data_IF_382144579566
#
_entry.id   IF_382144579566
#
_cell.length_a   1.000
_cell.length_b   1.000
_cell.length_c   1.000
_cell.angle_alpha   90.00
_cell.angle_beta   90.00
_cell.angle_gamma   90.00
#
_symmetry.space_group_name_H-M   'P 1'
#
loop_
_entity.id
_entity.type
_entity.pdbx_description
1 polymer ?
#
# COMPACT_ATOMS: atom_id res chain seq x y z
N UNK A 1 -5.59 38.35 15.53
CA UNK A 1 -6.54 37.78 15.58
C UNK A 1 -5.96 36.30 14.57
N UNK A 2 -5.73 35.25 14.96
CA UNK A 2 -5.10 33.91 14.86
C UNK A 2 -6.21 32.86 13.83
N UNK A 3 -6.00 32.71 12.42
CA UNK A 3 -7.35 32.09 11.48
C UNK A 3 -6.82 30.50 11.94
N UNK A 4 -7.30 29.49 12.50
CA UNK A 4 -7.08 28.41 12.45
C UNK A 4 -6.42 28.07 11.32
N UNK A 5 -5.66 26.95 11.61
CA UNK A 5 -5.41 26.06 10.70
C UNK A 5 -6.54 25.09 10.08
N UNK A 6 -6.27 25.54 8.70
CA UNK A 6 -7.29 24.36 8.03
C UNK A 6 -7.32 22.97 8.32
N UNK A 7 -7.80 22.33 8.35
CA UNK A 7 -8.43 20.98 9.22
C UNK A 7 -7.51 19.94 7.95
N UNK A 8 -6.58 19.18 8.00
CA UNK A 8 -5.76 18.34 7.61
C UNK A 8 -7.14 17.30 6.80
N UNK A 9 -7.02 17.00 5.46
CA UNK A 9 -7.42 16.16 5.30
C UNK A 9 -7.39 14.50 4.58
N UNK A 10 -8.37 14.07 4.56
CA UNK A 10 -7.66 12.00 4.21
C UNK A 10 -8.79 12.10 3.03
N UNK A 11 -8.13 10.90 2.38
CA UNK A 11 -9.00 9.99 1.01
C UNK A 11 -10.41 9.81 1.76
N UNK A 12 -11.72 10.32 0.54
CA UNK A 12 -13.47 9.60 1.04
C UNK A 12 -12.97 7.96 0.77
N UNK A 13 -14.05 7.61 1.77
CA UNK A 13 -14.30 5.74 1.59
C UNK A 13 -14.80 5.65 -0.16
N UNK A 14 -14.95 6.60 -0.71
CA UNK A 14 -15.25 6.50 -2.02
C UNK A 14 -14.05 6.06 -2.43
N UNK A 15 -13.03 7.28 -2.68
CA UNK A 15 -11.41 7.17 -3.54
C UNK A 15 -11.24 5.82 -3.03
N UNK A 16 -11.10 5.48 -1.88
CA UNK A 16 -10.77 4.09 -1.59
C UNK A 16 -10.97 2.67 -1.86
N UNK A 17 -12.62 3.06 -2.49
CA UNK A 17 -13.05 2.00 -3.03
C UNK A 17 -13.28 1.42 -3.85
N UNK A 18 -13.19 2.79 -4.83
CA UNK A 18 -12.96 3.16 -7.08
C UNK A 18 -11.49 2.31 -6.90
N UNK A 19 -10.49 3.02 -5.86
CA UNK A 19 -8.95 2.17 -6.09
C UNK A 19 -8.90 0.82 -6.12
N UNK A 20 -9.56 0.54 -5.01
CA UNK A 20 -9.70 -1.52 -4.73
C UNK A 20 -10.55 -1.89 -5.82
N UNK A 21 -11.53 -1.62 -5.98
CA UNK A 21 -11.97 -1.83 -7.86
C UNK A 21 -11.23 -1.64 -8.89
N UNK A 22 -10.88 -0.83 -8.88
CA UNK A 22 -9.58 -0.84 -10.22
C UNK A 22 -8.57 -1.49 -10.15
N UNK A 23 -7.81 -2.02 -9.14
CA UNK A 23 -6.98 -2.78 -9.12
C UNK A 23 -7.28 -3.97 -8.88
N UNK A 24 -8.73 -4.70 -8.76
CA UNK A 24 -9.07 -5.96 -8.94
C UNK A 24 -8.95 -6.21 -10.76
N UNK A 25 -9.34 -5.35 -11.30
CA UNK A 25 -9.67 -5.68 -13.03
C UNK A 25 -8.19 -6.84 -13.34
N UNK A 26 -7.33 -5.37 -13.71
CA UNK A 26 -6.04 -5.97 -14.58
C UNK A 26 -5.47 -7.08 -13.36
N UNK A 27 -4.70 -8.35 -14.51
CA UNK A 27 -3.66 -8.87 -13.56
C UNK A 27 -2.36 -8.11 -13.29
N UNK A 28 -2.44 -8.50 -11.50
CA UNK A 28 -1.53 -7.66 -11.23
C UNK A 28 -0.92 -8.80 -10.16
N UNK A 29 0.77 -9.39 -10.31
CA UNK A 29 1.15 -10.34 -9.28
C UNK A 29 0.96 -10.00 -7.89
N UNK A 30 0.92 -10.80 -7.04
CA UNK A 30 0.64 -10.38 -5.55
C UNK A 30 2.23 -10.02 -5.36
N UNK A 31 3.26 -10.56 -6.11
CA UNK A 31 4.54 -10.50 -5.10
C UNK A 31 4.83 -8.98 -6.11
N UNK A 32 3.98 -8.36 -6.38
CA UNK A 32 4.46 -6.72 -7.10
C UNK A 32 4.53 -5.67 -6.02
N UNK A 33 3.56 -6.21 -4.79
CA UNK A 33 3.97 -5.52 -3.39
C UNK A 33 5.27 -5.75 -2.83
N UNK A 34 6.14 -6.75 -3.05
CA UNK A 34 7.15 -6.95 -2.23
C UNK A 34 7.93 -6.10 -3.35
N UNK A 35 8.04 -6.24 -4.48
CA UNK A 35 8.54 -5.86 -5.55
C UNK A 35 8.72 -4.35 -5.06
N UNK A 36 7.85 -3.62 -4.82
CA UNK A 36 7.76 -1.82 -4.68
C UNK A 36 8.64 -1.72 -3.49
N UNK A 37 8.07 -2.89 -2.53
CA UNK A 37 8.74 -2.49 -0.76
C UNK A 37 10.48 -2.69 -0.92
N UNK A 38 10.63 -3.82 -1.77
CA UNK A 38 12.25 -4.18 -2.07
C UNK A 38 13.00 -2.77 -2.76
N UNK A 39 12.54 -2.55 -3.72
CA UNK A 39 12.75 -1.09 -4.33
C UNK A 39 12.68 -0.26 -3.23
N UNK A 40 12.00 0.18 -2.69
CA UNK A 40 12.10 1.41 -1.89
C UNK A 40 12.92 1.07 -1.13
N UNK A 41 13.31 0.30 -0.28
CA UNK A 41 14.13 -0.36 0.37
C UNK A 41 15.70 -0.01 0.13
N UNK A 42 15.99 -0.47 -1.36
CA UNK A 42 17.37 -0.26 -1.96
C UNK A 42 17.82 1.24 -2.18
N UNK A 43 16.59 1.72 -2.15
CA UNK A 43 16.83 3.26 -2.84
C UNK A 43 17.02 4.12 -1.28
N UNK A 44 16.51 3.43 -0.24
CA UNK A 44 16.79 3.91 0.84
C UNK A 44 17.85 4.02 2.14
N UNK A 45 18.40 2.77 1.05
CA UNK A 45 19.27 2.36 2.36
C UNK A 45 20.78 2.87 1.10
N UNK A 46 20.78 2.90 -0.19
CA UNK A 46 21.24 3.27 -1.23
C UNK A 46 22.26 2.13 -1.80
N UNK A 47 21.39 1.43 -1.94
CA UNK A 47 21.96 0.17 -2.08
C UNK A 47 21.31 -0.88 -3.13
N UNK A 48 21.34 -1.35 -4.00
CA UNK A 48 20.35 -2.52 -4.51
C UNK A 48 20.94 -4.09 -4.40
N UNK A 49 21.33 -3.64 -3.51
CA UNK A 49 22.42 -5.12 -3.00
C UNK A 49 22.21 -5.70 -1.93
N UNK A 50 21.70 -7.06 -1.11
CA UNK A 50 21.95 -7.34 0.05
C UNK A 50 20.70 -6.23 0.82
N UNK A 51 19.68 -6.73 0.32
CA UNK A 51 18.48 -5.79 0.70
C UNK A 51 17.83 -6.03 2.20
N UNK A 52 17.77 -5.30 2.93
CA UNK A 52 17.49 -6.06 4.18
C UNK A 52 15.37 -5.43 4.23
N UNK A 53 14.73 -6.32 3.94
CA UNK A 53 13.53 -6.01 4.14
C UNK A 53 12.94 -5.99 5.61
N UNK A 54 12.22 -4.84 5.39
CA UNK A 54 11.47 -4.04 6.75
C UNK A 54 10.22 -4.80 6.36
N UNK A 55 9.58 -6.05 6.30
CA UNK A 55 7.98 -6.51 6.19
C UNK A 55 7.48 -5.93 7.26
N UNK A 56 7.41 -5.20 8.72
CA UNK A 56 6.56 -4.36 9.19
C UNK A 56 5.52 -3.16 8.32
N UNK A 57 6.64 -2.55 7.54
CA UNK A 57 6.07 -1.47 6.73
C UNK A 57 5.18 -2.11 6.20
N UNK A 58 5.15 -3.04 5.08
CA UNK A 58 4.41 -3.93 4.39
C UNK A 58 3.09 -4.30 5.26
N UNK A 59 3.04 -5.20 6.27
CA UNK A 59 2.29 -5.10 7.28
C UNK A 59 0.94 -3.58 7.30
N UNK A 60 1.72 -3.21 8.02
CA UNK A 60 1.04 -1.57 7.99
C UNK A 60 0.06 -1.37 6.78
N UNK A 61 0.96 -0.97 5.84
CA UNK A 61 0.35 -0.72 4.45
C UNK A 61 -0.95 -1.33 4.00
N UNK A 62 -1.32 -2.70 4.25
CA UNK A 62 -1.87 -3.50 3.60
C UNK A 62 -2.80 -3.92 5.33
N UNK A 63 -2.74 -3.75 6.66
CA UNK A 63 -3.59 -3.53 7.28
C UNK A 63 -5.08 -3.09 7.30
N UNK A 64 -6.20 -3.55 7.46
CA UNK A 64 -7.46 -3.16 6.96
C UNK A 64 -8.35 -3.76 8.14
N UNK A 65 -8.80 -3.09 9.21
CA UNK A 65 -10.23 -3.37 9.70
C UNK A 65 -11.30 -3.76 9.66
N UNK A 66 -11.82 -4.61 10.30
CA UNK A 66 -13.40 -5.28 9.53
C UNK A 66 -13.12 -6.62 8.54
N UNK A 67 -11.81 -7.11 8.38
CA UNK A 67 -11.11 -8.28 7.81
C UNK A 67 -11.71 -9.57 8.57
N UNK A 68 -11.94 -10.46 7.85
CA UNK A 68 -12.24 -11.97 8.30
C UNK A 68 -11.60 -12.56 9.49
N UNK A 69 -11.89 -13.48 10.56
CA UNK A 69 -11.50 -13.89 11.14
C UNK A 69 -9.67 -14.25 11.22
N UNK A 70 -8.58 -13.82 11.73
CA UNK A 70 -7.60 -13.97 11.68
C UNK A 70 -6.98 -13.56 10.03
N UNK A 71 -7.57 -12.98 9.84
CA UNK A 71 -6.77 -11.97 8.18
C UNK A 71 -7.04 -10.60 8.55
N UNK A 72 -6.37 -9.95 8.95
CA UNK A 72 -6.02 -8.76 9.25
C UNK A 72 -5.50 -7.28 8.17
N UNK A 73 -4.63 -8.24 7.46
CA UNK A 73 -4.62 -7.78 5.48
C UNK A 73 -5.37 -7.65 4.68
N UNK A 74 -5.47 -6.93 3.81
CA UNK A 74 -6.26 -6.84 2.52
C UNK A 74 -4.98 -6.44 1.56
N UNK A 75 -5.10 -7.24 0.74
CA UNK A 75 -4.06 -7.03 -0.79
C UNK A 75 -4.61 -6.79 -1.75
N UNK A 76 -5.16 -5.91 -2.49
CA UNK A 76 -5.87 -5.44 -3.67
C UNK A 76 -5.70 -5.73 -5.14
N UNK A 77 -4.74 -6.74 -4.90
CA UNK A 77 -4.24 -7.25 -5.89
C UNK A 77 -4.00 -8.65 -6.30
N UNK A 78 -3.93 -9.62 -7.35
CA UNK A 78 -4.16 -10.97 -7.39
C UNK A 78 -4.00 -10.89 -9.21
N UNK A 79 -3.38 -12.42 -9.05
CA UNK A 79 -2.59 -13.12 -10.43
C UNK A 79 -3.69 -13.44 -10.98
N UNK A 80 -4.97 -14.00 -10.29
CA UNK A 80 -5.73 -14.87 -10.20
C UNK A 80 -7.08 -14.58 -11.81
N UNK A 81 -7.34 -15.30 -12.57
CA UNK A 81 -8.33 -14.81 -13.28
C UNK A 81 -9.52 -15.02 -12.57
N UNK A 82 -10.33 -15.56 -11.77
CA UNK A 82 -11.27 -15.79 -11.18
C UNK A 82 -11.00 -14.91 -9.82
N UNK A 83 -11.65 -13.57 -9.11
CA UNK A 83 -11.72 -13.07 -7.93
C UNK A 83 -12.54 -13.62 -6.96
N UNK A 84 -12.29 -14.36 -6.12
CA UNK A 84 -12.82 -14.79 -4.99
C UNK A 84 -12.51 -13.55 -3.74
N UNK A 85 -13.40 -13.01 -3.57
CA UNK A 85 -13.15 -11.88 -2.69
C UNK A 85 -12.28 -12.35 -1.62
N UNK A 86 -12.82 -13.46 -0.69
CA UNK A 86 -11.75 -13.92 0.25
C UNK A 86 -10.08 -14.66 -0.14
N UNK A 87 -9.97 -14.03 -1.34
CA UNK A 87 -8.28 -14.30 -1.62
C UNK A 87 -7.58 -13.38 -2.02
N UNK A 88 -8.27 -12.09 -1.24
CA UNK A 88 -7.63 -10.66 -0.88
C UNK A 88 -7.06 -10.90 0.05
N UNK A 89 -8.16 -10.90 1.29
CA UNK A 89 -7.25 -11.16 2.82
C UNK A 89 -6.17 -12.63 3.17
N UNK A 90 -5.52 -11.73 3.34
CA UNK A 90 -4.04 -12.25 4.05
C UNK A 90 -3.81 -12.55 5.79
N UNK A 91 -3.41 -13.53 5.47
CA UNK A 91 -3.67 -13.62 7.29
C UNK A 91 -2.11 -13.01 7.83
N UNK A 92 -2.09 -13.13 9.36
CA UNK A 92 -1.08 -11.56 9.94
C UNK A 92 0.82 -11.80 9.64
N UNK A 93 1.22 -13.14 8.83
CA UNK A 93 2.47 -13.87 8.46
C UNK A 93 2.80 -12.87 7.31
N UNK A 94 2.71 -11.83 7.30
CA UNK A 94 3.65 -10.98 5.68
C UNK A 94 4.84 -11.20 5.55
N UNK A 95 5.93 -11.21 6.78
CA UNK A 95 7.52 -11.73 6.32
C UNK A 95 6.96 -13.32 5.54
N UNK A 96 6.37 -14.10 5.80
CA UNK A 96 6.09 -15.52 5.54
C UNK A 96 5.73 -15.59 3.99
N UNK A 97 4.98 -14.61 3.83
CA UNK A 97 4.09 -13.99 2.39
C UNK A 97 5.17 -13.91 0.71
N UNK A 98 6.49 -13.42 1.75
CA UNK A 98 7.17 -12.41 1.03
C UNK A 98 8.63 -13.15 1.18
N UNK A 99 8.57 -14.21 2.04
CA UNK A 99 10.15 -14.68 2.41
C UNK A 99 10.68 -14.98 1.43
N UNK A 100 12.15 -15.26 0.78
CA UNK A 100 12.53 -15.97 -0.04
C UNK A 100 12.24 -17.21 -0.67
N UNK A 101 12.19 -17.69 0.42
CA UNK A 101 11.31 -19.21 -0.02
C UNK A 101 10.22 -19.39 -0.76
N UNK A 102 9.10 -18.27 -0.75
CA UNK A 102 7.84 -18.15 -1.29
C UNK A 102 7.94 -17.33 -2.09
N UNK A 103 9.27 -16.68 -2.58
CA UNK A 103 9.09 -16.17 -4.16
C UNK A 103 8.29 -16.98 -5.25
N UNK A 104 7.54 -16.84 -6.27
CA UNK A 104 7.29 -17.50 -7.09
C UNK A 104 8.46 -17.12 -8.30
N UNK A 105 8.55 -17.84 -9.29
CA UNK A 105 9.49 -18.50 -10.13
C UNK A 105 9.69 -16.94 -10.82
N UNK A 106 8.49 -16.47 -10.88
CA UNK A 106 8.74 -14.97 -12.22
C UNK A 106 8.86 -13.97 -11.12
N UNK A 107 9.09 -13.81 -9.82
CA UNK A 107 9.75 -12.83 -9.00
C UNK A 107 11.22 -13.38 -7.84
N UNK A 108 11.76 -14.50 -8.73
CA UNK A 108 13.41 -14.99 -8.42
C UNK A 108 14.03 -13.78 -8.94
N UNK A 109 13.68 -12.61 -9.64
CA UNK A 109 15.24 -12.16 -10.05
C UNK A 109 15.25 -10.95 -8.90
N UNK A 110 14.76 -10.85 -7.95
CA UNK A 110 14.76 -10.15 -6.73
C UNK A 110 15.87 -10.79 -6.00
N UNK A 111 16.25 -11.94 -5.94
CA UNK A 111 16.83 -12.76 -5.17
C UNK A 111 18.43 -12.97 -5.46
N UNK A 112 19.64 -13.19 -5.69
CA UNK A 112 20.95 -13.42 -5.59
C UNK A 112 20.89 -14.78 -5.61
N UNK A 113 22.15 -15.49 -5.75
CA UNK A 113 22.08 -17.04 -5.73
C UNK A 113 22.14 -17.92 -4.43
N UNK A 114 22.22 -16.98 -3.40
CA UNK A 114 22.59 -16.80 -1.70
C UNK A 114 21.14 -17.21 -1.25
N UNK A 115 20.25 -16.27 -2.02
CA UNK A 115 18.62 -16.04 -1.22
C UNK A 115 18.52 -14.60 -0.96
N UNK A 116 19.65 -14.17 -1.02
CA UNK A 116 19.61 -12.75 -0.28
C UNK A 116 18.50 -11.63 -1.44
N UNK A 117 18.32 -10.87 -1.03
CA UNK A 117 17.28 -9.75 -1.86
C UNK A 117 18.24 -8.76 -2.57
N UNK A 118 18.18 -8.60 -4.14
CA UNK A 118 19.23 -7.76 -4.46
C UNK A 118 18.75 -7.50 -5.97
N UNK A 119 18.43 -6.76 -6.23
CA UNK A 119 17.91 -5.88 -7.52
C UNK A 119 18.97 -5.43 -8.92
N UNK A 120 19.06 -6.51 -10.07
CA UNK A 120 19.27 -6.48 -10.89
C UNK A 120 19.25 -4.56 -11.70
N UNK A 121 20.04 -3.88 -12.20
CA UNK A 121 20.32 -3.04 -12.58
C UNK A 121 18.50 -2.45 -13.51
N UNK A 122 18.30 -3.30 -14.40
CA UNK A 122 16.87 -3.55 -15.14
C UNK A 122 15.80 -4.45 -14.55
N UNK A 123 15.48 -4.18 -12.67
CA UNK A 123 14.38 -4.50 -12.00
C UNK A 123 13.12 -4.08 -12.27
N UNK A 124 13.41 -2.89 -13.04
CA UNK A 124 11.88 -2.71 -13.00
C UNK A 124 11.37 -2.50 -14.50
N UNK A 125 11.68 -3.30 -15.17
CA UNK A 125 12.02 -3.88 -16.76
C UNK A 125 11.57 -5.18 -16.39
N UNK A 126 12.13 -5.80 -15.59
CA UNK A 126 11.77 -7.11 -15.32
C UNK A 126 10.40 -7.50 -14.24
N UNK A 127 10.28 -6.31 -13.78
CA UNK A 127 9.01 -6.40 -12.92
C UNK A 127 7.67 -6.21 -14.07
N UNK A 128 7.69 -5.11 -14.58
CA UNK A 128 6.86 -5.10 -15.31
C UNK A 128 6.35 -5.88 -16.33
N UNK A 129 7.33 -7.01 -16.63
CA UNK A 129 7.62 -8.43 -17.66
C UNK A 129 6.64 -9.01 -16.62
N UNK A 130 7.25 -9.49 -15.55
CA UNK A 130 6.80 -10.75 -14.74
C UNK A 130 5.33 -10.46 -14.02
N UNK A 131 5.02 -9.11 -13.58
CA UNK A 131 4.11 -8.86 -12.20
C UNK A 131 3.35 -8.30 -12.92
N UNK A 132 3.21 -7.25 -14.24
CA UNK A 132 2.29 -6.31 -14.83
C UNK A 132 2.09 -7.29 -16.03
N UNK A 133 2.56 -8.35 -16.88
CA UNK A 133 2.70 -8.57 -18.07
C UNK A 133 2.71 -7.93 -18.96
N UNK A 134 3.81 -6.94 -18.79
CA UNK A 134 4.53 -6.45 -20.08
C UNK A 134 3.31 -4.72 -20.06
N UNK A 135 2.51 -4.57 -18.74
CA UNK A 135 1.41 -3.51 -19.14
C UNK A 135 1.70 -2.58 -17.55
N UNK A 136 1.78 -0.94 -18.19
CA UNK A 136 1.87 -0.23 -17.06
C UNK A 136 0.65 0.03 -16.77
N UNK A 137 0.35 0.28 -15.14
CA UNK A 137 -0.58 0.65 -14.55
C UNK A 137 -0.71 1.71 -14.69
N UNK A 138 -2.24 2.68 -14.20
CA UNK A 138 -2.40 3.65 -13.37
C UNK A 138 -1.93 4.16 -12.47
N UNK A 139 -1.21 5.04 -11.75
CA UNK A 139 -0.75 5.41 -10.58
C UNK A 139 -1.75 5.42 -9.46
N UNK A 140 -2.69 6.05 -9.70
CA UNK A 140 -3.78 6.39 -8.96
C UNK A 140 -4.44 5.40 -8.02
N UNK A 141 -4.85 3.87 -8.44
CA UNK A 141 -5.51 3.45 -7.59
C UNK A 141 -4.36 2.60 -6.44
N UNK A 142 -3.20 2.93 -6.78
CA UNK A 142 -2.34 2.48 -6.08
C UNK A 142 -2.16 3.15 -4.29
N UNK A 143 -2.01 4.53 -5.14
CA UNK A 143 -1.85 5.82 -3.95
C UNK A 143 -3.68 5.87 -3.20
N UNK A 144 -4.26 5.40 -4.18
CA UNK A 144 -5.39 5.78 -3.14
C UNK A 144 -5.56 4.50 -2.10
N UNK A 145 -5.44 3.43 -2.75
CA UNK A 145 -5.38 2.22 -1.63
C UNK A 145 -4.63 2.47 -0.57
N UNK A 146 -3.01 2.71 -0.80
CA UNK A 146 -1.83 2.46 0.05
C UNK A 146 -1.93 3.79 1.10
N UNK A 147 -2.09 4.91 0.16
CA UNK A 147 -2.07 6.05 1.39
C UNK A 147 -3.48 6.16 1.75
N UNK A 148 -4.62 5.30 1.73
CA UNK A 148 -5.58 5.57 2.91
C UNK A 148 -5.93 6.10 4.40
N UNK A 149 -4.80 5.69 4.62
CA UNK A 149 -4.56 6.17 6.48
C UNK A 149 -3.68 6.70 6.76
N UNK A 150 -3.31 7.74 5.42
CA UNK A 150 -2.14 9.03 5.58
C UNK A 150 -3.57 10.77 5.61
N UNK A 151 -2.85 11.45 6.19
CA UNK A 151 -3.48 12.81 6.25
C UNK A 151 -2.72 13.54 4.82
N UNK A 152 -3.44 14.53 4.38
CA UNK A 152 -3.14 15.44 3.15
C UNK A 152 -3.19 17.06 3.92
N UNK A 153 -2.39 18.01 3.15
CA UNK A 153 -2.58 18.97 3.75
C UNK A 153 -3.54 19.74 3.01
N UNK A 154 -3.95 20.25 3.62
CA UNK A 154 -5.21 21.28 2.88
C UNK A 154 -5.32 21.99 1.77
N UNK A 155 -3.59 22.35 1.85
CA UNK A 155 -3.71 23.31 0.18
C UNK A 155 -2.97 22.24 -0.99
N UNK A 156 -2.47 21.22 -0.67
CA UNK A 156 -2.34 20.09 -1.35
C UNK A 156 -3.34 18.53 -1.46
N UNK A 157 -4.41 18.73 -1.99
CA UNK A 157 -4.92 17.25 -1.95
C UNK A 157 -5.93 17.44 -2.78
N UNK A 158 -5.14 17.17 -4.01
CA UNK A 158 -5.57 17.18 -5.69
C UNK A 158 -5.59 15.30 -5.94
N UNK A 159 -5.62 14.98 -7.42
CA UNK A 159 -5.41 13.90 -7.43
C UNK A 159 -3.81 13.33 -7.92
N UNK A 160 -3.44 14.63 -8.11
CA UNK A 160 -1.98 14.57 -8.46
C UNK A 160 -1.32 14.46 -7.44
N UNK A 161 -1.52 15.38 -5.96
CA UNK A 161 -0.61 14.99 -4.73
C UNK A 161 -1.28 13.93 -4.51
N UNK A 162 -1.99 13.35 -4.83
CA UNK A 162 -2.02 11.82 -4.29
C UNK A 162 -0.75 11.04 -4.70
N UNK A 163 -0.58 10.86 -6.24
CA UNK A 163 0.31 10.41 -7.05
C UNK A 163 2.07 10.45 -6.32
N UNK A 164 2.02 12.22 -6.11
CA UNK A 164 2.99 12.59 -5.74
C UNK A 164 3.40 11.89 -4.33
N UNK A 165 2.39 11.89 -3.23
CA UNK A 165 2.40 11.24 -1.96
C UNK A 165 2.99 9.75 -2.28
N UNK A 166 1.99 9.02 -3.36
CA UNK A 166 2.81 7.75 -3.65
C UNK A 166 4.30 7.42 -3.91
N UNK A 167 4.53 8.42 -4.88
CA UNK A 167 5.93 8.37 -4.96
C UNK A 167 6.59 8.59 -4.31
N UNK A 168 6.36 9.68 -3.30
CA UNK A 168 7.22 9.95 -1.92
C UNK A 168 7.26 8.71 -1.21
N UNK A 169 6.20 8.09 -0.69
CA UNK A 169 6.22 6.90 -0.12
C UNK A 169 6.87 5.45 -0.63
N UNK A 170 7.16 5.60 -1.72
CA UNK A 170 7.68 4.38 -2.29
C UNK A 170 8.93 4.76 -2.85
N UNK A 171 9.56 5.97 -2.84
CA UNK A 171 10.79 6.62 -3.15
C UNK A 171 10.96 6.98 -4.70
N UNK A 172 10.00 6.97 -5.49
CA UNK A 172 10.13 7.03 -7.01
C UNK A 172 10.49 8.81 -7.08
N UNK A 173 10.29 9.78 -6.47
CA UNK A 173 10.79 10.69 -6.49
C UNK A 173 12.18 10.90 -6.17
N UNK A 174 13.03 9.86 -5.18
CA UNK A 174 14.52 9.74 -5.18
C UNK A 174 14.86 9.42 -6.52
N UNK A 175 14.92 9.29 -7.53
CA UNK A 175 14.93 8.69 -9.04
C UNK A 175 14.28 9.79 -9.97
N UNK A 176 15.04 10.44 -11.16
CA UNK A 176 14.96 11.45 -11.91
C UNK A 176 14.06 11.34 -12.40
N UNK A 177 13.68 11.98 -13.89
CA UNK A 177 13.19 11.93 -14.54
C UNK A 177 13.17 10.17 -16.07
N UNK A 178 12.30 9.20 -16.56
CA UNK A 178 12.95 8.56 -16.84
C UNK A 178 12.85 6.98 -16.15
N UNK A 179 12.49 7.14 -15.60
CA UNK A 179 12.80 6.06 -14.07
C UNK A 179 11.53 4.72 -13.75
N UNK A 180 12.24 4.00 -13.10
CA UNK A 180 11.24 2.81 -12.62
C UNK A 180 9.57 3.19 -12.40
N UNK A 181 9.15 3.99 -11.99
CA UNK A 181 8.07 4.82 -12.07
C UNK A 181 7.50 4.92 -13.43
N UNK A 182 7.95 5.42 -14.31
CA UNK A 182 7.80 5.42 -15.41
C UNK A 182 7.38 4.49 -16.42
N UNK A 183 8.61 3.51 -16.22
CA UNK A 183 8.21 2.14 -16.74
C UNK A 183 7.25 0.98 -16.05
N UNK A 184 6.82 1.20 -14.58
CA UNK A 184 6.17 0.68 -14.11
C UNK A 184 4.57 1.32 -14.48
N UNK A 185 4.32 2.53 -14.24
CA UNK A 185 2.93 3.43 -13.81
C UNK A 185 2.44 4.43 -15.08
N UNK A 186 1.74 4.21 -15.19
CA UNK A 186 0.72 5.71 -15.98
C UNK A 186 0.29 6.75 -14.58
N UNK A 187 0.11 7.85 -15.03
CA UNK A 187 -0.71 8.48 -14.43
C UNK A 187 -2.02 8.21 -14.62
N UNK A 188 -2.87 7.67 -15.70
CA UNK A 188 -3.74 7.28 -16.11
C UNK A 188 -4.58 8.11 -15.97
N UNK A 189 -5.96 7.73 -16.57
CA UNK A 189 -7.11 8.56 -16.76
C UNK A 189 -8.10 8.85 -14.69
N UNK A 190 -7.81 9.55 -14.50
CA UNK A 190 -8.50 9.74 -12.54
C UNK A 190 -9.72 9.84 -13.05
N UNK A 191 -10.38 9.19 -12.06
CA UNK A 191 -12.12 8.35 -12.35
C UNK A 191 -12.45 11.02 -11.75
N UNK A 192 -13.14 11.21 -12.10
CA UNK A 192 -13.94 12.47 -11.61
C UNK A 192 -15.04 11.82 -10.33
N UNK A 193 -14.62 11.80 -9.13
CA UNK A 193 -14.82 11.94 -7.63
C UNK A 193 -14.44 12.87 -6.83
N UNK A 194 -15.08 13.16 -5.64
CA UNK A 194 -14.21 13.73 -4.36
C UNK A 194 -13.55 12.83 -3.97
N UNK A 195 -12.07 13.33 -3.77
CA UNK A 195 -10.73 12.32 -3.61
C UNK A 195 -10.90 12.58 -2.19
N UNK A 196 -11.48 13.75 -1.39
CA UNK A 196 -10.73 13.93 -0.09
C UNK A 196 -11.80 14.37 0.96
N UNK A 197 -12.08 14.65 1.89
CA UNK A 197 -13.01 15.09 2.81
C UNK A 197 -11.79 15.82 4.09
N UNK A 198 -12.48 16.57 4.46
CA UNK A 198 -11.85 17.26 6.23
C UNK A 198 -11.60 15.97 6.94
N UNK A 199 -10.41 15.46 7.41
CA UNK A 199 -9.99 15.00 8.63
C UNK A 199 -11.26 15.86 10.11
N UNK A 200 -11.83 14.88 10.26
CA UNK A 200 -12.97 15.62 11.63
C UNK A 200 -12.00 14.59 12.65
N UNK A 201 -12.59 15.23 13.95
CA UNK A 201 -11.81 15.02 15.27
C UNK A 201 -12.75 13.57 15.67
N UNK A 202 -14.15 13.32 15.34
CA UNK A 202 -15.20 12.14 14.93
C UNK A 202 -14.00 10.83 15.10
N UNK A 203 -12.78 10.25 14.34
CA UNK A 203 -12.52 9.05 14.42
C UNK A 203 -11.07 8.93 15.60
N UNK A 204 -11.61 9.67 16.55
CA UNK A 204 -10.84 9.01 18.00
C UNK A 204 -11.49 8.68 18.86
N UNK A 205 -12.70 8.99 19.39
CA UNK A 205 -13.61 8.68 20.05
C UNK A 205 -14.58 7.32 19.79
N UNK A 206 -14.25 5.92 20.02
CA UNK A 206 -14.67 4.47 20.65
C UNK A 206 -13.77 3.92 20.92
N UNK A 207 -13.04 4.50 21.93
CA UNK A 207 -12.35 3.77 22.72
C UNK A 207 -13.34 3.18 24.01
N UNK A 208 -13.95 2.87 23.94
CA UNK A 208 -14.60 1.84 25.38
C UNK A 208 -14.62 2.77 26.82
N UNK A 209 -15.09 3.95 26.83
CA UNK A 209 -15.38 4.17 28.25
C UNK A 209 -16.60 2.78 28.93
N UNK A 210 -16.25 1.85 29.51
CA UNK A 210 -17.12 0.54 29.95
C UNK A 210 -16.67 1.05 31.44
N UNK A 211 -17.43 1.58 31.81
CA UNK A 211 -17.90 2.56 33.63
C UNK A 211 -17.98 0.64 33.96
N UNK A 212 -17.44 0.68 34.65
CA UNK A 212 -16.83 -0.27 35.73
C UNK A 212 -17.30 0.65 37.20
N UNK A 213 -18.73 1.01 37.86
CA UNK A 213 -18.87 0.84 38.70
C UNK A 213 -19.31 -0.38 39.31
N UNK A 214 -18.33 -0.91 39.75
CA UNK A 214 -17.84 -1.71 40.93
C UNK A 214 -18.89 -1.43 42.32
N UNK A 215 -20.01 -2.37 41.88
CA UNK A 215 -20.91 -2.20 43.51
C UNK A 215 -20.43 -3.10 44.27
N UNK A 216 -19.76 -2.74 45.55
CA UNK A 216 -19.69 -3.85 46.66
C UNK A 216 -20.82 -4.28 47.00
N UNK A 217 -20.69 -6.20 47.23
CA UNK A 217 -21.62 -5.94 48.07
C UNK A 217 -22.05 -6.27 49.16
N UNK A 218 -22.46 -5.57 50.01
CA UNK A 218 -22.96 -5.70 51.32
C UNK A 218 -23.19 -7.30 51.66
N UNK A 219 -22.87 -7.42 53.12
CA UNK A 219 -22.50 -8.52 53.90
C UNK A 219 -23.97 -9.62 53.77
N UNK A 220 -23.44 -10.97 53.85
CA UNK A 220 -24.09 -12.15 54.69
C UNK A 220 -23.24 -12.92 54.82
#
# INVERSE_FOLDING_TARGET
MTIPDPPRKVLTVDAVRRSIETLHKPFIHEQFIAYLHIRKRGVEDGSMIDIEPRWGDVSALLAVDGGPPNKPHYRPVSSRTKHDPAGYWLNPNIPGSYAPKSLRSVSRFMLDSAGNFTLPNDHAQQSLVAHLKGKRQPAWPFAGYFLRNYSFDPSAATASDLIEGFRHVFRFDATGPGTDFDVLFTIGDEPDIEWFEPLTAATTEEVLDMDSTLAEPEDD
#
